data_IF_063871414998
#
_entry.id   IF_063871414998
#
_cell.length_a   1.000
_cell.length_b   1.000
_cell.length_c   1.000
_cell.angle_alpha   90.00
_cell.angle_beta   90.00
_cell.angle_gamma   90.00
#
_symmetry.space_group_name_H-M   'P 1'
#
loop_
_entity.id
_entity.type
_entity.pdbx_description
1 polymer ?
#
# COMPACT_ATOMS: atom_id res chain seq x y z
N UNK A 1 -51.40 64.53 20.06
CA UNK A 1 -50.65 63.45 19.86
C UNK A 1 -50.60 63.47 18.63
N UNK A 2 -49.67 62.97 18.06
CA UNK A 2 -48.61 62.08 18.93
C UNK A 2 -47.08 62.53 18.46
N UNK A 3 -46.52 62.01 18.84
CA UNK A 3 -45.47 62.01 19.12
C UNK A 3 -44.20 61.05 18.66
N UNK A 4 -43.79 60.40 17.26
CA UNK A 4 -43.18 59.17 17.32
C UNK A 4 -41.54 59.52 17.65
N UNK A 5 -41.50 58.22 18.55
CA UNK A 5 -40.25 57.73 19.02
C UNK A 5 -39.57 57.16 18.15
N UNK A 6 -38.29 57.56 17.87
CA UNK A 6 -36.88 57.01 17.11
C UNK A 6 -36.53 55.78 17.96
N UNK A 7 -36.55 54.49 17.79
CA UNK A 7 -36.00 53.34 18.14
C UNK A 7 -34.71 53.28 17.37
N UNK A 8 -33.82 53.19 18.41
CA UNK A 8 -32.11 53.20 17.29
C UNK A 8 -32.03 51.91 17.71
N UNK A 9 -32.14 51.15 16.74
CA UNK A 9 -31.94 49.74 16.71
C UNK A 9 -30.36 49.39 16.38
N UNK A 10 -29.57 48.93 17.32
CA UNK A 10 -28.29 48.67 18.13
C UNK A 10 -28.24 47.12 16.70
N UNK A 11 -27.51 47.23 15.92
CA UNK A 11 -26.68 46.21 14.34
C UNK A 11 -25.84 45.85 15.68
N UNK A 12 -25.72 44.42 16.04
CA UNK A 12 -24.33 44.12 16.35
C UNK A 12 -23.98 42.88 15.19
N UNK A 13 -22.84 43.50 14.88
CA UNK A 13 -22.31 42.80 13.90
C UNK A 13 -21.30 42.10 13.80
N UNK A 14 -22.37 40.71 13.33
CA UNK A 14 -22.03 39.20 13.85
C UNK A 14 -20.18 38.92 12.90
N UNK A 15 -19.22 38.99 13.32
CA UNK A 15 -18.07 38.76 12.72
C UNK A 15 -17.98 37.33 12.71
N UNK A 16 -18.25 36.88 11.33
CA UNK A 16 -17.88 35.34 11.19
C UNK A 16 -16.84 35.24 11.14
N UNK A 17 -16.20 34.27 12.02
CA UNK A 17 -15.25 33.98 12.40
C UNK A 17 -14.79 32.38 11.53
N UNK A 18 -14.06 32.87 10.49
CA UNK A 18 -14.05 32.12 8.92
C UNK A 18 -12.60 30.81 9.62
N UNK A 19 -12.92 29.90 9.78
CA UNK A 19 -12.17 29.18 10.71
C UNK A 19 -11.62 28.78 9.30
N UNK A 20 -10.16 28.96 9.35
CA UNK A 20 -9.58 28.30 8.51
C UNK A 20 -9.02 26.73 8.99
N UNK A 21 -9.95 25.56 8.49
CA UNK A 21 -9.52 24.68 9.34
C UNK A 21 -8.43 24.27 8.16
N UNK A 22 -6.96 24.15 9.23
CA UNK A 22 -5.92 23.25 8.56
C UNK A 22 -6.63 22.56 8.14
N UNK A 23 -5.88 22.03 7.07
CA UNK A 23 -6.28 20.35 6.07
C UNK A 23 -4.90 19.94 6.68
N UNK A 24 -5.13 18.62 7.63
CA UNK A 24 -4.10 17.85 8.51
C UNK A 24 -3.93 17.17 7.46
N UNK A 25 -3.12 17.54 6.48
CA UNK A 25 -1.90 16.38 5.46
C UNK A 25 -1.91 15.30 6.41
N UNK A 26 -2.29 13.90 6.05
CA UNK A 26 -2.08 13.09 6.95
C UNK A 26 -0.59 12.12 7.08
N UNK A 27 -0.29 12.41 7.68
CA UNK A 27 1.05 12.03 7.53
C UNK A 27 1.27 10.90 7.49
N UNK A 28 2.34 10.38 6.83
CA UNK A 28 2.42 9.32 6.24
C UNK A 28 2.72 8.32 6.92
N UNK A 29 1.91 7.27 7.35
CA UNK A 29 1.70 5.93 8.58
C UNK A 29 3.80 5.63 8.59
N UNK A 30 4.80 6.25 9.60
CA UNK A 30 5.90 6.02 9.25
C UNK A 30 6.50 4.46 9.97
N UNK A 31 5.27 4.43 11.17
CA UNK A 31 5.48 3.00 12.11
C UNK A 31 3.79 2.30 12.07
N UNK A 32 4.62 0.71 12.41
CA UNK A 32 3.01 0.42 12.59
C UNK A 32 3.23 -0.38 13.77
N UNK A 33 4.22 -0.24 14.63
CA UNK A 33 4.44 -1.23 16.00
C UNK A 33 3.07 -1.19 16.76
N UNK A 34 2.47 -0.09 17.09
CA UNK A 34 1.29 -0.18 17.84
C UNK A 34 0.52 -0.84 17.87
N UNK A 35 -0.35 -1.38 16.68
CA UNK A 35 -1.24 -2.43 16.10
C UNK A 35 -0.50 -4.05 15.87
N UNK A 36 0.71 -4.34 16.10
CA UNK A 36 1.02 -5.82 15.51
C UNK A 36 2.26 -6.43 16.38
N UNK A 37 2.07 -6.27 17.33
CA UNK A 37 2.96 -6.52 18.38
C UNK A 37 4.32 -7.85 17.75
N UNK A 38 5.17 -8.06 17.85
CA UNK A 38 5.96 -8.75 17.46
C UNK A 38 6.25 -9.67 18.22
N UNK A 39 6.33 -10.74 18.38
CA UNK A 39 5.85 -12.01 19.19
C UNK A 39 6.70 -13.06 18.91
N UNK A 40 6.87 -13.97 20.42
CA UNK A 40 7.58 -14.83 19.85
C UNK A 40 7.18 -15.78 19.12
N UNK A 41 8.17 -15.94 18.18
CA UNK A 41 8.10 -17.26 17.20
C UNK A 41 8.66 -18.46 16.69
N UNK A 42 9.25 -18.66 17.70
CA UNK A 42 10.79 -19.26 17.61
C UNK A 42 11.16 -19.23 16.60
N UNK A 43 11.70 -17.99 16.61
CA UNK A 43 12.50 -17.62 15.66
C UNK A 43 12.12 -17.69 14.13
N UNK A 44 10.91 -17.37 14.00
CA UNK A 44 10.28 -17.92 12.89
C UNK A 44 9.58 -16.62 11.93
N UNK A 45 9.54 -16.19 11.06
CA UNK A 45 9.28 -14.87 10.14
C UNK A 45 7.22 -15.31 10.10
N UNK A 46 6.37 -14.28 10.41
CA UNK A 46 5.41 -14.66 10.28
C UNK A 46 4.34 -13.18 9.46
N UNK A 47 4.29 -13.39 8.27
CA UNK A 47 4.02 -12.48 6.90
C UNK A 47 2.55 -12.57 7.42
N UNK A 48 1.85 -10.72 7.77
CA UNK A 48 0.70 -10.43 7.30
C UNK A 48 0.19 -9.20 6.54
N UNK A 49 -0.40 -8.77 5.73
CA UNK A 49 -0.57 -7.95 5.24
C UNK A 49 -1.24 -6.60 6.13
N UNK A 50 -0.65 -5.38 5.73
CA UNK A 50 -1.20 -4.33 7.51
C UNK A 50 -2.75 -3.59 6.01
N UNK A 51 -3.50 -4.13 7.10
CA UNK A 51 -5.47 -4.30 6.44
C UNK A 51 -5.31 -2.44 6.41
N UNK A 52 -4.77 -1.84 7.49
CA UNK A 52 -4.86 -0.32 7.76
C UNK A 52 -4.73 0.31 6.36
N UNK A 53 -3.23 -0.07 5.91
CA UNK A 53 -2.73 0.12 4.71
C UNK A 53 -3.24 0.05 3.26
N UNK A 54 -3.64 -1.61 3.13
CA UNK A 54 -4.70 -2.25 2.44
C UNK A 54 -5.36 -1.35 1.85
N UNK A 55 -6.49 -0.78 2.82
CA UNK A 55 -8.16 -0.18 2.37
C UNK A 55 -8.03 1.56 2.19
N UNK A 56 -6.22 2.32 2.45
CA UNK A 56 -6.75 3.53 3.13
C UNK A 56 -5.89 3.61 1.43
N UNK A 57 -5.60 2.95 0.42
CA UNK A 57 -5.09 3.40 -0.31
C UNK A 57 -5.33 2.64 -1.73
N UNK A 58 -6.63 2.03 -1.55
CA UNK A 58 -7.55 1.88 -2.70
C UNK A 58 -7.40 2.77 -3.30
N UNK A 59 -7.48 2.59 -5.27
CA UNK A 59 -8.22 3.69 -5.98
C UNK A 59 -8.57 3.24 -7.30
N UNK A 60 -9.58 3.50 -7.77
CA UNK A 60 -9.82 3.29 -9.25
C UNK A 60 -9.18 4.35 -10.28
N UNK A 61 -8.62 4.14 -11.13
CA UNK A 61 -7.73 5.03 -12.03
C UNK A 61 -8.11 4.02 -13.64
N UNK A 62 -8.20 5.35 -14.58
CA UNK A 62 -7.96 4.71 -15.76
C UNK A 62 -6.39 5.22 -16.17
N UNK A 63 -6.01 4.45 -16.94
CA UNK A 63 -4.57 4.53 -17.40
C UNK A 63 -4.32 4.13 -18.76
N UNK A 64 -3.23 4.78 -19.80
CA UNK A 64 -3.08 4.42 -20.93
C UNK A 64 -1.92 3.61 -20.95
N UNK A 65 -1.91 2.06 -21.75
CA UNK A 65 -0.66 1.14 -21.65
C UNK A 65 -0.16 1.17 -23.02
N UNK A 66 0.91 1.85 -23.73
CA UNK A 66 1.71 1.05 -24.44
C UNK A 66 2.15 0.03 -24.83
N UNK A 67 2.87 -0.57 -26.16
CA UNK A 67 3.27 -1.87 -26.15
C UNK A 67 4.62 -1.80 -25.92
N UNK A 68 5.31 -0.39 -25.27
CA UNK A 68 7.09 -0.74 -24.61
C UNK A 68 6.59 -0.24 -22.96
N UNK A 69 5.33 -0.13 -22.75
CA UNK A 69 5.04 0.26 -21.00
C UNK A 69 5.43 -1.53 -20.44
N UNK A 70 6.20 -1.17 -19.04
CA UNK A 70 6.81 -2.38 -18.47
C UNK A 70 5.69 -3.04 -18.05
N UNK A 71 4.00 -2.80 -17.74
CA UNK A 71 3.38 -3.28 -17.08
C UNK A 71 2.94 -3.86 -17.97
N UNK A 72 2.75 -4.09 -19.74
CA UNK A 72 2.99 -5.00 -20.84
C UNK A 72 3.89 -5.94 -20.41
N UNK A 73 4.89 -5.56 -19.97
CA UNK A 73 6.55 -6.90 -20.75
C UNK A 73 6.20 -7.60 -19.32
N UNK A 74 6.00 -7.24 -18.18
CA UNK A 74 5.10 -7.87 -17.06
C UNK A 74 4.53 -8.45 -16.82
N UNK A 75 3.24 -8.34 -17.79
CA UNK A 75 1.98 -8.97 -18.11
C UNK A 75 1.21 -8.57 -16.60
N UNK A 76 1.24 -7.63 -15.98
CA UNK A 76 0.90 -6.85 -14.73
C UNK A 76 -0.49 -6.41 -15.57
N UNK A 77 -0.62 -6.20 -16.57
CA UNK A 77 -2.10 -5.65 -16.95
C UNK A 77 -2.27 -6.53 -18.58
N UNK A 78 -3.67 -6.83 -18.68
CA UNK A 78 -4.03 -7.89 -19.77
C UNK A 78 -4.00 -7.45 -21.17
N UNK A 79 -3.27 -6.47 -21.85
CA UNK A 79 -2.44 -5.59 -22.74
C UNK A 79 -2.90 -4.33 -23.07
N UNK A 80 -2.44 -3.68 -24.20
CA UNK A 80 -2.26 -1.60 -24.16
C UNK A 80 -3.69 -1.21 -24.44
N UNK A 81 -3.85 -0.07 -24.78
CA UNK A 81 -5.23 0.59 -24.66
C UNK A 81 -5.17 1.51 -23.51
N UNK A 82 -6.14 2.16 -23.07
CA UNK A 82 -6.81 2.54 -22.21
C UNK A 82 -7.28 1.34 -21.41
N UNK A 83 -7.39 1.10 -19.49
CA UNK A 83 -7.50 0.18 -18.38
C UNK A 83 -7.65 0.94 -17.76
N UNK A 84 -9.14 0.18 -16.95
CA UNK A 84 -9.32 0.92 -15.77
C UNK A 84 -9.26 -0.20 -14.38
N UNK A 85 -8.22 0.41 -13.56
CA UNK A 85 -7.13 -0.20 -12.91
C UNK A 85 -8.15 -0.14 -11.09
N UNK A 86 -8.14 -1.22 -10.35
CA UNK A 86 -8.12 -0.90 -9.32
C UNK A 86 -6.80 -1.21 -8.68
N UNK A 87 -6.53 -0.18 -8.41
CA UNK A 87 -4.82 0.11 -7.79
C UNK A 87 -4.88 -0.09 -5.87
N UNK A 88 -4.06 -0.18 -5.68
CA UNK A 88 -3.78 -0.99 -4.53
C UNK A 88 -2.52 -1.05 -3.93
N UNK A 89 -1.77 -0.73 -2.44
CA UNK A 89 -0.53 -1.25 -1.80
C UNK A 89 -1.09 -2.76 -1.29
N UNK A 90 0.20 -3.51 -1.37
CA UNK A 90 0.28 -4.47 -0.54
C UNK A 90 1.56 -4.26 0.23
N UNK A 91 1.21 -4.07 1.84
CA UNK A 91 2.77 -3.87 2.67
C UNK A 91 2.78 -5.11 3.53
N UNK A 92 3.38 -6.19 3.51
CA UNK A 92 3.83 -7.38 4.54
C UNK A 92 4.52 -6.83 5.93
N UNK A 93 4.06 -7.01 6.88
CA UNK A 93 4.48 -7.16 8.23
C UNK A 93 5.07 -8.34 8.52
N UNK A 94 6.42 -8.38 9.11
CA UNK A 94 6.76 -9.36 10.18
C UNK A 94 6.47 -9.47 11.05
N UNK A 95 5.66 -10.08 11.54
CA UNK A 95 4.96 -9.90 13.28
C UNK A 95 5.88 -11.65 14.17
N UNK A 96 6.42 -11.82 13.72
CA UNK A 96 7.49 -13.11 14.08
C UNK A 96 8.87 -12.70 14.93
N UNK A 97 9.45 -13.25 15.42
CA UNK A 97 10.84 -13.14 15.83
C UNK A 97 11.95 -13.52 15.07
N UNK A 98 11.74 -13.88 14.06
CA UNK A 98 12.63 -14.42 12.56
C UNK A 98 12.82 -13.62 11.75
N UNK A 99 13.74 -13.60 11.38
CA UNK A 99 13.54 -13.30 9.71
C UNK A 99 12.74 -14.33 8.38
N UNK A 100 11.89 -13.47 7.31
CA UNK A 100 11.60 -14.34 6.25
C UNK A 100 13.51 -13.99 5.34
N UNK A 101 14.30 -15.39 5.29
CA UNK A 101 15.36 -15.95 4.51
C UNK A 101 14.99 -16.73 3.30
N UNK A 102 15.31 -16.09 2.02
CA UNK A 102 14.81 -16.61 1.03
C UNK A 102 16.38 -16.59 0.22
N UNK A 103 17.38 -16.61 0.83
CA UNK A 103 18.95 -16.56 -0.29
C UNK A 103 18.76 -15.92 -1.27
N UNK A 104 20.20 -15.90 -2.02
CA UNK A 104 20.19 -15.23 -3.09
C UNK A 104 19.70 -15.77 -4.22
N UNK A 105 19.16 -14.93 -4.98
CA UNK A 105 18.12 -15.45 -6.40
C UNK A 105 19.20 -16.09 -7.55
N UNK A 106 21.11 -15.79 -7.48
CA UNK A 106 21.85 -15.86 -8.45
C UNK A 106 22.95 -17.51 -7.52
N UNK A 107 22.42 -17.55 -6.86
CA UNK A 107 23.03 -18.91 -6.03
C UNK A 107 22.22 -19.89 -6.57
N UNK A 108 22.48 -21.10 -7.38
CA UNK A 108 22.11 -22.36 -8.35
C UNK A 108 21.82 -23.32 -6.76
N UNK A 109 22.57 -23.75 -5.70
CA UNK A 109 21.73 -23.79 -4.92
C UNK A 109 20.60 -23.70 -4.21
N UNK A 110 20.26 -22.41 -3.78
CA UNK A 110 19.14 -22.03 -3.51
C UNK A 110 17.84 -22.73 -3.36
N UNK A 111 17.14 -23.47 -3.02
CA UNK A 111 15.82 -24.32 -3.03
C UNK A 111 14.57 -23.28 -3.92
N UNK A 112 15.27 -22.13 -3.75
CA UNK A 112 13.71 -21.54 -4.55
C UNK A 112 14.66 -20.67 -5.67
N UNK A 113 15.81 -20.62 -5.95
CA UNK A 113 16.20 -20.36 -7.26
C UNK A 113 15.30 -20.44 -8.80
N UNK A 114 14.52 -21.62 -8.61
CA UNK A 114 13.51 -21.50 -9.43
C UNK A 114 12.39 -20.38 -9.93
N UNK A 115 12.52 -19.80 -8.80
CA UNK A 115 10.78 -18.54 -8.28
C UNK A 115 11.55 -17.24 -8.62
N UNK A 116 13.26 -16.88 -8.68
CA UNK A 116 13.79 -15.87 -8.83
C UNK A 116 13.58 -15.43 -10.27
N UNK A 117 12.98 -14.52 -10.84
CA UNK A 117 13.16 -13.87 -12.27
C UNK A 117 13.63 -12.79 -12.22
N UNK A 118 14.27 -12.13 -13.34
CA UNK A 118 14.92 -11.24 -13.16
C UNK A 118 14.09 -9.77 -13.97
N UNK A 119 13.52 -9.11 -13.49
CA UNK A 119 12.52 -7.80 -14.32
C UNK A 119 13.45 -6.79 -14.47
N UNK A 120 14.14 -6.43 -16.01
CA UNK A 120 14.63 -5.62 -16.80
C UNK A 120 14.02 -4.45 -16.73
N UNK A 121 12.91 -3.70 -16.21
CA UNK A 121 11.95 -2.82 -15.56
C UNK A 121 12.04 -2.33 -14.48
N UNK A 122 12.49 -2.92 -13.67
CA UNK A 122 12.70 -2.66 -11.94
C UNK A 122 14.30 -3.38 -11.42
N UNK A 123 15.53 -3.59 -12.37
CA UNK A 123 16.47 -4.14 -12.38
C UNK A 123 17.09 -4.51 -11.23
N UNK A 124 15.65 -5.50 -10.78
CA UNK A 124 15.85 -7.08 -9.77
C UNK A 124 15.55 -8.15 -9.99
N UNK A 125 15.59 -8.96 -9.12
CA UNK A 125 14.68 -10.19 -9.22
C UNK A 125 13.38 -9.88 -8.57
N UNK A 126 12.50 -10.81 -9.04
CA UNK A 126 11.09 -10.91 -8.12
C UNK A 126 11.24 -12.28 -7.68
N UNK A 127 10.21 -13.07 -6.91
CA UNK A 127 9.79 -13.90 -6.59
C UNK A 127 8.51 -14.10 -7.27
N UNK A 128 8.14 -15.12 -7.96
CA UNK A 128 6.94 -15.54 -9.23
C UNK A 128 6.10 -16.17 -8.25
N UNK A 129 5.42 -15.68 -8.31
CA UNK A 129 3.78 -16.88 -7.26
C UNK A 129 3.60 -16.51 -5.40
N UNK A 130 4.42 -15.12 -5.72
CA UNK A 130 4.41 -14.63 -4.21
C UNK A 130 3.09 -14.47 -3.71
N UNK A 131 1.81 -13.91 -4.33
CA UNK A 131 0.87 -13.45 -3.76
C UNK A 131 -0.35 -13.58 -5.08
N UNK A 132 -1.53 -13.53 -4.59
CA UNK A 132 -2.60 -14.07 -5.66
C UNK A 132 -4.24 -13.09 -5.18
N UNK A 133 -3.78 -12.09 -6.31
CA UNK A 133 -4.88 -10.86 -5.77
C UNK A 133 -6.25 -11.63 -6.68
N UNK A 134 -7.25 -11.66 -5.85
CA UNK A 134 -8.28 -11.92 -6.61
C UNK A 134 -9.59 -10.69 -6.09
N UNK A 135 -10.68 -9.98 -6.88
CA UNK A 135 -11.71 -9.98 -6.63
C UNK A 135 -12.75 -10.61 -6.77
N UNK A 136 -13.64 -10.61 -5.88
CA UNK A 136 -14.61 -11.77 -5.45
C UNK A 136 -16.53 -11.37 -5.67
N UNK A 137 -17.08 -11.84 -6.35
CA UNK A 137 -18.39 -11.56 -6.36
C UNK A 137 -18.75 -11.74 -4.67
N UNK A 138 -19.92 -11.72 -4.67
CA UNK A 138 -20.83 -11.86 -2.97
C UNK A 138 -21.31 -13.50 -2.37
N UNK A 139 -21.15 -14.28 -4.25
CA UNK A 139 -21.30 -15.22 -4.09
C UNK A 139 -19.67 -16.16 -4.07
N UNK A 140 -18.64 -15.37 -3.92
CA UNK A 140 -17.11 -15.88 -3.74
C UNK A 140 -16.62 -16.42 -5.39
N UNK A 141 -17.64 -16.24 -6.06
CA UNK A 141 -16.67 -16.58 -7.63
C UNK A 141 -16.17 -15.36 -8.04
N UNK A 142 -15.19 -15.63 -8.81
CA UNK A 142 -13.71 -14.57 -9.23
C UNK A 142 -14.62 -13.44 -10.38
N UNK A 143 -14.43 -12.12 -9.97
CA UNK A 143 -14.70 -11.35 -10.44
C UNK A 143 -13.87 -10.65 -11.88
N UNK A 144 -12.62 -10.56 -10.79
CA UNK A 144 -11.52 -10.43 -11.77
C UNK A 144 -10.20 -10.89 -11.04
N UNK A 145 -9.32 -11.57 -11.76
CA UNK A 145 -7.99 -11.82 -11.24
C UNK A 145 -6.85 -11.12 -11.34
N UNK A 146 -6.44 -10.64 -10.36
CA UNK A 146 -5.33 -9.50 -10.64
C UNK A 146 -3.99 -10.27 -10.82
N UNK A 147 -2.86 -9.42 -11.77
CA UNK A 147 -1.79 -9.53 -12.32
C UNK A 147 -0.81 -9.58 -11.84
N UNK A 148 -0.20 -8.42 -11.05
CA UNK A 148 1.10 -7.75 -10.20
C UNK A 148 1.00 -9.08 -9.54
N UNK A 149 1.76 -10.46 -9.63
CA UNK A 149 2.17 -11.83 -8.49
C UNK A 149 3.25 -11.66 -8.50
N UNK A 150 4.56 -11.06 -8.48
CA UNK A 150 5.70 -10.90 -8.43
C UNK A 150 6.05 -9.49 -8.05
N UNK A 151 7.06 -10.53 -7.05
CA UNK A 151 7.87 -9.13 -6.03
C UNK A 151 9.18 -9.47 -5.25
N UNK A 152 9.76 -8.54 -5.52
CA UNK A 152 10.92 -8.69 -4.49
C UNK A 152 10.91 -8.05 -2.82
N UNK A 153 11.48 -8.87 -1.91
CA UNK A 153 11.27 -8.84 -1.09
C UNK A 153 12.62 -8.29 -0.14
N UNK A 154 12.29 -7.15 0.26
CA UNK A 154 12.93 -6.00 1.07
C UNK A 154 12.27 -5.18 2.43
N UNK A 155 13.56 -4.66 3.24
CA UNK A 155 13.08 -3.99 4.31
C UNK A 155 12.92 -2.71 3.89
N UNK A 156 11.25 -2.17 3.69
CA UNK A 156 10.99 -0.86 3.58
C UNK A 156 10.74 -0.14 4.29
N UNK A 157 10.00 -0.38 5.52
CA UNK A 157 9.52 0.42 6.99
C UNK A 157 10.05 -0.44 7.84
N UNK A 158 10.60 0.37 8.97
CA UNK A 158 10.70 0.61 10.20
C UNK A 158 9.36 0.15 11.34
N UNK A 159 9.25 -1.06 11.37
CA UNK A 159 7.98 -1.57 12.53
C UNK A 159 8.34 -1.03 13.95
N UNK A 160 9.08 -0.61 14.51
CA UNK A 160 9.69 0.03 15.86
C UNK A 160 10.77 0.13 16.05
N UNK A 161 11.64 1.68 16.70
CA UNK A 161 12.35 2.00 16.81
C UNK A 161 13.69 0.74 17.52
N UNK A 162 12.94 -0.32 17.93
CA UNK A 162 13.90 -1.09 18.69
C UNK A 162 14.69 -2.34 18.08
N UNK A 163 13.12 -2.41 17.05
CA UNK A 163 13.46 -3.87 16.35
C UNK A 163 14.68 -3.46 14.95
N UNK A 164 15.65 -3.80 14.80
CA UNK A 164 16.61 -3.31 13.74
C UNK A 164 16.18 -4.15 12.64
N UNK A 165 15.67 -3.67 11.39
CA UNK A 165 15.68 -4.52 10.38
C UNK A 165 17.22 -5.04 10.11
N UNK A 166 17.13 -6.49 9.49
CA UNK A 166 18.93 -7.09 8.96
C UNK A 166 18.80 -6.33 7.97
N UNK A 167 18.35 -5.21 6.86
CA UNK A 167 18.88 -4.50 5.57
C UNK A 167 18.77 -5.63 4.20
N UNK A 168 17.91 -6.36 4.41
CA UNK A 168 17.14 -7.02 3.05
C UNK A 168 16.99 -5.79 1.80
N UNK A 169 17.77 -5.62 1.37
CA UNK A 169 17.93 -5.05 -0.24
C UNK A 169 17.54 -5.91 -1.41
N UNK A 170 17.04 -5.16 -2.39
CA UNK A 170 16.50 -5.42 -3.84
C UNK A 170 17.42 -4.20 -4.98
#
# INVERSE_FOLDING_TARGET
MFTVKKSVALVVGSVALLGIIPFVAKAVRTDVSRDFPVYNNHGKPDLTVDPKRFVNQMEIIDRLFDASSCEIAEGSVGGTGYRRLLRFDTVLINGGDGDLVVGSPTDPNNPYHSVFIYSPCHMHYHIIGFSNYQLLNLDRTIAAQGHKQAFCLEDLLKYTNDNKSSGYVC
#
